data_IF_699722928501
#
_entry.id   IF_699722928501
#
_cell.length_a   1.000
_cell.length_b   1.000
_cell.length_c   1.000
_cell.angle_alpha   90.00
_cell.angle_beta   90.00
_cell.angle_gamma   90.00
#
_symmetry.space_group_name_H-M   'P 1'
#
loop_
_entity.id
_entity.type
_entity.pdbx_description
1 polymer ?
#
# COMPACT_ATOMS: atom_id res chain seq x y z
N UNK A 1 -60.39 16.53 -26.23
CA UNK A 1 -60.31 18.67 -26.62
C UNK A 1 -59.50 18.65 -28.25
N UNK A 2 -60.45 19.45 -28.97
CA UNK A 2 -59.41 19.67 -30.08
C UNK A 2 -58.12 20.14 -29.89
N UNK A 3 -57.20 20.56 -30.75
CA UNK A 3 -57.19 20.53 -32.73
C UNK A 3 -56.06 19.58 -32.73
N UNK A 4 -55.39 18.94 -33.67
CA UNK A 4 -55.53 18.36 -35.05
C UNK A 4 -54.77 19.50 -35.65
N UNK A 5 -53.31 19.76 -36.57
CA UNK A 5 -52.75 19.87 -37.75
C UNK A 5 -52.15 18.59 -38.39
N UNK A 6 -51.89 18.68 -40.03
CA UNK A 6 -51.06 17.45 -40.47
C UNK A 6 -50.68 17.57 -41.72
N UNK A 7 -49.20 16.83 -41.98
CA UNK A 7 -49.01 16.40 -43.43
C UNK A 7 -47.74 15.52 -43.12
N UNK A 8 -47.52 14.54 -43.43
CA UNK A 8 -47.67 13.45 -44.95
C UNK A 8 -46.58 14.24 -46.06
N UNK A 9 -45.81 13.19 -46.88
CA UNK A 9 -45.89 12.06 -47.15
C UNK A 9 -44.19 12.10 -47.48
N UNK A 10 -43.68 10.85 -47.54
CA UNK A 10 -42.96 9.62 -48.66
C UNK A 10 -41.77 10.09 -49.81
N UNK A 11 -41.14 9.46 -50.37
CA UNK A 11 -40.81 7.79 -49.73
C UNK A 11 -40.00 6.82 -50.99
N UNK A 12 -39.80 5.87 -50.80
CA UNK A 12 -39.01 4.75 -51.37
C UNK A 12 -37.54 4.90 -52.17
N UNK A 13 -36.53 3.92 -52.14
CA UNK A 13 -36.03 3.32 -52.18
C UNK A 13 -35.79 3.25 -54.09
N UNK A 14 -34.33 2.12 -54.55
CA UNK A 14 -33.17 2.31 -54.59
C UNK A 14 -32.66 1.61 -56.33
N UNK A 15 -31.11 2.09 -55.62
CA UNK A 15 -30.35 1.41 -57.27
C UNK A 15 -29.12 1.05 -57.14
N UNK A 16 -28.60 0.34 -57.86
CA UNK A 16 -27.20 -0.62 -57.77
C UNK A 16 -26.56 -0.03 -59.35
N UNK A 17 -25.66 -0.11 -59.37
CA UNK A 17 -24.60 -0.56 -60.83
C UNK A 17 -23.26 -0.70 -60.54
N UNK A 18 -23.26 -1.55 -61.51
CA UNK A 18 -21.54 -2.46 -61.72
C UNK A 18 -20.99 -1.92 -62.77
N UNK A 19 -19.96 -1.66 -62.92
CA UNK A 19 -18.82 -1.91 -64.26
C UNK A 19 -17.57 -1.96 -63.69
N UNK A 20 -16.50 -3.04 -64.17
CA UNK A 20 -15.95 -3.37 -65.56
C UNK A 20 -15.17 -1.91 -66.29
N UNK A 21 -13.57 -2.72 -66.43
CA UNK A 21 -12.86 -3.80 -66.86
C UNK A 21 -11.61 -3.06 -67.05
N UNK A 22 -10.65 -4.13 -67.09
CA UNK A 22 -9.25 -3.60 -67.79
C UNK A 22 -7.85 -4.31 -67.18
N UNK A 23 -7.45 -4.58 -68.36
CA UNK A 23 -6.13 -5.79 -68.26
C UNK A 23 -5.33 -5.15 -69.25
N UNK A 24 -3.77 -4.86 -68.95
CA UNK A 24 -2.78 -4.82 -69.79
C UNK A 24 -1.99 -5.59 -69.18
N UNK A 25 -1.00 -6.63 -70.07
CA UNK A 25 0.43 -6.93 -69.94
C UNK A 25 1.20 -6.56 -71.56
N UNK A 26 2.67 -6.55 -70.42
CA UNK A 26 3.91 -6.27 -71.27
C UNK A 26 4.41 -7.50 -70.97
N UNK A 27 5.09 -8.16 -71.81
CA UNK A 27 5.91 -9.55 -71.42
C UNK A 27 7.29 -9.04 -72.03
N UNK A 28 8.80 -9.45 -71.41
CA UNK A 28 9.68 -9.12 -71.71
C UNK A 28 10.86 -10.42 -71.38
N UNK A 29 11.49 -11.11 -72.11
CA UNK A 29 12.54 -12.55 -71.88
C UNK A 29 13.02 -12.83 -71.86
N UNK A 30 14.14 -13.07 -71.16
CA UNK A 30 15.49 -13.54 -71.31
C UNK A 30 16.15 -14.60 -70.56
N UNK A 31 15.87 -15.95 -70.52
CA UNK A 31 17.32 -16.67 -70.51
C UNK A 31 18.51 -16.27 -69.40
N UNK A 32 19.05 -17.07 -68.50
CA UNK A 32 19.37 -18.76 -68.71
C UNK A 32 20.13 -18.91 -67.38
N UNK A 33 20.43 -19.98 -66.82
CA UNK A 33 19.89 -21.39 -67.28
C UNK A 33 19.48 -22.01 -65.73
N UNK A 34 19.28 -23.21 -65.69
CA UNK A 34 19.40 -24.83 -64.80
C UNK A 34 20.27 -25.25 -64.76
N UNK A 35 20.65 -25.42 -63.45
CA UNK A 35 20.73 -26.61 -62.80
C UNK A 35 20.89 -26.92 -61.50
N UNK A 36 20.38 -28.06 -61.04
CA UNK A 36 19.79 -28.75 -59.72
C UNK A 36 21.32 -28.91 -58.44
N UNK A 37 21.25 -28.77 -57.55
CA UNK A 37 21.48 -29.32 -56.11
C UNK A 37 20.98 -29.36 -54.76
N UNK A 38 20.27 -30.33 -54.21
CA UNK A 38 19.28 -30.79 -52.81
C UNK A 38 20.04 -29.51 -51.95
N UNK A 39 18.65 -29.16 -51.19
CA UNK A 39 18.83 -29.01 -49.82
C UNK A 39 17.44 -29.38 -49.09
N UNK A 40 17.18 -29.84 -47.68
CA UNK A 40 16.54 -30.65 -47.56
C UNK A 40 14.80 -29.91 -46.83
N UNK A 41 13.82 -30.59 -46.83
CA UNK A 41 12.97 -29.85 -45.98
C UNK A 41 13.07 -29.72 -44.49
N UNK A 42 13.05 -28.14 -44.30
CA UNK A 42 12.85 -27.99 -42.88
C UNK A 42 11.97 -27.39 -42.81
N UNK A 43 10.96 -28.41 -41.47
CA UNK A 43 9.93 -28.15 -40.73
C UNK A 43 9.70 -26.93 -40.22
N UNK A 44 9.07 -25.90 -40.52
CA UNK A 44 8.44 -24.51 -40.11
C UNK A 44 7.85 -24.26 -39.07
N UNK A 45 8.46 -24.91 -37.52
CA UNK A 45 7.94 -25.24 -36.27
C UNK A 45 6.89 -23.89 -35.71
N UNK A 46 6.24 -24.61 -35.41
CA UNK A 46 4.85 -22.96 -34.95
C UNK A 46 6.10 -22.37 -33.81
N UNK A 47 5.98 -21.12 -33.47
CA UNK A 47 6.37 -19.94 -32.58
C UNK A 47 5.10 -20.71 -31.27
N UNK A 48 5.91 -20.90 -30.32
CA UNK A 48 5.52 -21.16 -29.33
C UNK A 48 4.79 -19.54 -28.32
N UNK A 49 3.76 -19.92 -28.20
CA UNK A 49 3.48 -18.58 -27.04
C UNK A 49 4.42 -17.65 -26.40
N UNK A 50 5.31 -16.98 -26.78
CA UNK A 50 6.08 -16.12 -25.80
C UNK A 50 6.55 -16.67 -24.73
N UNK A 51 7.93 -16.65 -24.13
CA UNK A 51 8.75 -16.58 -23.08
C UNK A 51 8.34 -15.18 -22.16
N UNK A 52 7.26 -14.77 -22.21
CA UNK A 52 6.74 -13.24 -21.21
C UNK A 52 7.22 -13.52 -19.83
N UNK A 53 8.47 -12.73 -19.75
CA UNK A 53 9.21 -12.98 -18.63
C UNK A 53 8.18 -13.40 -17.27
N UNK A 54 8.69 -14.69 -16.94
CA UNK A 54 8.43 -14.79 -15.31
C UNK A 54 9.80 -14.10 -14.61
N UNK A 55 8.77 -12.96 -14.22
CA UNK A 55 9.49 -12.15 -13.06
C UNK A 55 9.60 -12.95 -11.62
N UNK A 56 10.85 -13.21 -11.83
CA UNK A 56 11.26 -14.29 -10.44
C UNK A 56 10.44 -13.54 -9.39
N UNK A 57 9.33 -14.00 -8.52
CA UNK A 57 8.85 -14.06 -7.57
C UNK A 57 9.41 -13.29 -6.34
N UNK A 58 9.22 -11.66 -6.05
CA UNK A 58 10.15 -11.13 -4.64
C UNK A 58 9.11 -12.03 -4.13
N UNK A 59 9.53 -12.55 -2.79
CA UNK A 59 9.91 -12.88 -1.56
C UNK A 59 10.43 -12.12 -0.92
N UNK A 60 9.37 -11.55 0.33
CA UNK A 60 10.39 -11.13 1.76
C UNK A 60 11.48 -12.07 1.80
N UNK A 61 12.62 -11.22 2.68
CA UNK A 61 13.60 -11.67 3.53
C UNK A 61 13.18 -12.83 4.99
N UNK A 62 13.07 -13.61 5.10
CA UNK A 62 12.56 -14.54 6.09
C UNK A 62 13.54 -13.31 7.88
N UNK A 63 13.21 -12.91 8.92
CA UNK A 63 13.68 -12.48 9.64
C UNK A 63 14.79 -13.55 10.68
N UNK A 64 15.70 -13.26 10.80
CA UNK A 64 16.91 -13.96 11.29
C UNK A 64 17.01 -14.07 12.82
N UNK A 65 15.85 -13.60 13.55
CA UNK A 65 15.58 -14.07 15.12
C UNK A 65 16.50 -12.46 15.55
N UNK A 66 17.69 -12.17 15.50
CA UNK A 66 18.26 -11.42 15.81
C UNK A 66 18.05 -9.57 15.07
N UNK A 67 17.95 -8.83 15.69
CA UNK A 67 17.84 -7.18 14.98
C UNK A 67 18.89 -7.04 14.29
N UNK A 68 18.70 -7.16 13.03
CA UNK A 68 20.54 -6.36 12.08
C UNK A 68 20.50 -5.23 12.68
N UNK A 69 21.68 -4.55 12.54
CA UNK A 69 22.42 -3.79 13.08
C UNK A 69 23.26 -2.73 12.04
N UNK A 70 22.35 -1.42 11.33
CA UNK A 70 23.24 -0.73 10.68
C UNK A 70 23.97 0.54 10.76
N UNK A 71 25.51 0.75 11.13
CA UNK A 71 25.57 2.61 10.87
C UNK A 71 25.17 3.30 9.88
N UNK A 72 24.40 4.59 10.22
CA UNK A 72 24.50 5.42 9.21
C UNK A 72 25.01 7.40 10.02
N UNK A 73 25.06 7.54 9.01
CA UNK A 73 24.82 9.09 9.86
C UNK A 73 23.46 9.85 9.34
N UNK A 74 23.43 11.13 10.62
CA UNK A 74 21.67 12.10 10.36
C UNK A 74 21.93 13.16 10.75
N UNK A 75 20.88 14.16 10.22
CA UNK A 75 21.21 15.18 10.89
C UNK A 75 20.55 15.50 12.65
N UNK A 76 21.53 16.33 13.38
CA UNK A 76 21.35 16.63 14.94
C UNK A 76 20.13 16.93 15.47
N UNK A 77 19.76 15.34 16.08
CA UNK A 77 18.14 16.05 16.80
C UNK A 77 17.85 17.00 17.92
N UNK A 78 19.70 17.56 17.94
CA UNK A 78 19.34 19.18 19.16
C UNK A 78 18.95 20.18 18.29
N UNK A 79 19.24 19.99 17.04
CA UNK A 79 19.10 21.43 16.13
C UNK A 79 17.81 22.03 16.25
N UNK A 80 17.56 22.88 16.85
CA UNK A 80 16.17 23.76 16.87
C UNK A 80 15.23 23.62 15.56
N UNK A 81 14.74 23.33 14.46
CA UNK A 81 13.63 24.10 14.06
C UNK A 81 13.67 25.34 13.05
N UNK A 82 15.46 24.67 12.18
CA UNK A 82 15.69 25.82 11.00
C UNK A 82 16.63 25.38 10.16
N UNK A 83 16.77 24.37 10.26
CA UNK A 83 17.75 23.53 8.64
C UNK A 83 16.02 23.41 8.45
N UNK A 84 16.02 23.07 7.01
CA UNK A 84 14.55 22.33 6.39
C UNK A 84 15.65 21.01 5.71
N UNK A 85 15.57 19.96 5.91
CA UNK A 85 15.68 18.66 5.61
C UNK A 85 15.16 18.76 4.10
N UNK A 86 15.46 18.09 3.23
CA UNK A 86 14.78 17.26 1.87
C UNK A 86 14.24 18.62 1.28
N UNK A 87 13.76 18.08 0.17
CA UNK A 87 13.46 19.14 -1.45
C UNK A 87 11.60 19.67 -0.97
N UNK A 88 11.11 18.85 0.13
CA UNK A 88 9.66 19.09 0.67
C UNK A 88 9.54 20.35 1.53
N UNK A 89 10.76 20.66 1.99
CA UNK A 89 10.42 22.07 2.41
C UNK A 89 10.41 22.17 4.28
N UNK A 90 11.16 20.70 4.65
CA UNK A 90 10.96 20.36 6.12
C UNK A 90 9.47 19.88 6.28
N UNK A 91 9.10 19.30 5.33
CA UNK A 91 7.65 18.39 6.00
C UNK A 91 7.71 17.09 5.83
N UNK A 92 7.08 16.13 6.27
CA UNK A 92 7.31 14.54 6.44
C UNK A 92 6.87 14.27 4.72
N UNK A 93 7.61 13.34 4.68
CA UNK A 93 7.81 12.72 3.07
C UNK A 93 7.87 11.62 2.92
N UNK A 94 6.97 10.94 1.92
CA UNK A 94 7.20 9.09 1.74
C UNK A 94 7.54 8.82 0.39
N UNK A 95 8.69 8.47 0.33
CA UNK A 95 9.00 7.65 -0.85
C UNK A 95 8.58 6.36 -1.36
N UNK A 96 8.54 6.04 -2.52
CA UNK A 96 7.62 4.87 -3.15
C UNK A 96 8.79 4.02 -3.98
N UNK A 97 9.53 3.14 -3.60
CA UNK A 97 10.29 2.43 -4.45
C UNK A 97 9.41 1.59 -5.31
N UNK A 98 8.72 1.08 -6.21
CA UNK A 98 8.26 0.07 -7.21
C UNK A 98 9.17 -0.94 -7.54
N UNK A 99 8.77 -2.24 -7.05
CA UNK A 99 9.87 -3.63 -7.46
C UNK A 99 9.60 -4.30 -8.87
N UNK A 100 8.20 -3.85 -8.86
CA UNK A 100 7.26 -4.78 -10.05
C UNK A 100 7.25 -3.56 -11.02
N UNK A 101 6.58 -3.96 -12.05
CA UNK A 101 6.02 -2.91 -13.48
C UNK A 101 4.47 -2.69 -12.49
N UNK A 102 3.84 -1.23 -13.05
CA UNK A 102 2.77 -1.20 -12.54
C UNK A 102 1.97 -0.02 -13.65
N UNK A 103 0.75 0.10 -13.96
CA UNK A 103 -0.26 0.75 -14.26
C UNK A 103 0.14 2.32 -13.93
N UNK A 104 -0.44 3.17 -14.62
CA UNK A 104 -0.61 4.50 -14.00
C UNK A 104 -1.29 5.00 -12.68
N UNK A 105 -2.90 4.01 -13.32
CA UNK A 105 -3.79 4.14 -12.51
C UNK A 105 -3.14 3.67 -10.55
N UNK A 106 -2.13 2.77 -10.88
CA UNK A 106 -1.53 2.06 -9.48
C UNK A 106 -0.75 2.75 -8.84
N UNK A 107 0.08 3.47 -9.87
CA UNK A 107 1.15 4.52 -9.40
C UNK A 107 0.28 5.30 -8.41
N UNK A 108 -0.95 6.25 -9.27
CA UNK A 108 -1.57 7.18 -8.72
C UNK A 108 -2.81 6.93 -7.66
N UNK A 109 -2.91 6.00 -7.06
CA UNK A 109 -3.21 5.21 -6.01
C UNK A 109 -2.43 5.33 -4.77
N UNK A 110 -1.14 5.01 -4.96
CA UNK A 110 -0.27 4.73 -3.97
C UNK A 110 0.63 6.26 -3.82
N UNK A 111 0.47 7.09 -4.40
CA UNK A 111 0.95 8.94 -4.46
C UNK A 111 -0.70 9.05 -3.57
N UNK A 112 -1.58 8.89 -3.72
CA UNK A 112 -2.86 9.74 -3.46
C UNK A 112 -2.71 9.25 -2.13
N UNK A 113 -2.62 8.07 -2.13
CA UNK A 113 -2.59 7.43 -0.67
C UNK A 113 -1.44 7.95 0.30
N UNK A 114 0.02 8.17 -0.19
CA UNK A 114 0.82 8.74 0.50
C UNK A 114 0.79 9.69 0.86
N UNK A 115 0.46 10.91 -0.54
CA UNK A 115 -0.24 12.56 0.69
C UNK A 115 -1.50 12.15 1.44
N UNK A 116 -2.57 11.30 2.06
CA UNK A 116 -3.08 11.40 2.93
C UNK A 116 -2.70 11.22 4.30
N UNK A 117 -1.39 10.11 4.19
CA UNK A 117 -0.65 10.24 5.49
C UNK A 117 0.14 11.54 6.10
N UNK A 118 0.41 12.00 4.69
CA UNK A 118 1.81 13.08 4.79
C UNK A 118 0.77 14.58 4.95
N UNK A 119 -0.36 14.06 4.63
CA UNK A 119 -1.40 15.76 5.33
C UNK A 119 -1.77 15.27 6.82
N UNK A 120 -1.15 14.39 7.41
CA UNK A 120 -1.73 13.94 8.76
C UNK A 120 -0.19 13.94 9.21
N UNK A 121 0.68 13.51 9.14
CA UNK A 121 2.26 13.70 9.24
C UNK A 121 2.65 14.94 9.05
N UNK A 122 2.76 15.79 10.01
CA UNK A 122 3.31 17.17 9.39
C UNK A 122 4.44 17.89 9.37
N UNK A 123 5.24 17.25 10.58
CA UNK A 123 6.52 17.27 11.22
C UNK A 123 7.35 16.14 10.39
N UNK A 124 8.23 16.77 9.59
CA UNK A 124 9.96 16.15 9.34
C UNK A 124 10.33 15.50 10.76
N UNK A 125 11.34 14.05 10.02
CA UNK A 125 12.09 13.31 10.86
C UNK A 125 13.60 13.11 9.89
N UNK A 126 14.35 13.89 11.22
CA UNK A 126 15.76 13.28 10.36
C UNK A 126 16.20 12.37 9.41
N UNK A 127 16.86 13.35 8.47
CA UNK A 127 17.39 12.28 6.85
C UNK A 127 18.41 11.12 7.38
N UNK A 128 18.53 10.34 7.01
CA UNK A 128 19.77 9.52 7.41
C UNK A 128 20.37 9.41 6.32
N UNK A 129 21.69 9.32 6.25
CA UNK A 129 22.88 8.81 4.66
C UNK A 129 23.43 7.98 5.54
N UNK A 130 24.13 6.96 4.42
CA UNK A 130 24.30 5.66 4.51
C UNK A 130 25.82 5.64 4.25
N UNK A 131 26.95 6.18 4.90
CA UNK A 131 28.19 6.00 4.63
C UNK A 131 28.95 5.05 4.41
N UNK A 132 28.68 4.20 5.10
CA UNK A 132 29.61 2.58 5.03
C UNK A 132 29.04 1.07 4.48
N UNK A 133 27.92 1.38 5.14
CA UNK A 133 27.03 0.36 4.05
C UNK A 133 25.52 0.30 4.15
N UNK A 134 25.21 -0.19 2.82
CA UNK A 134 23.90 -0.23 2.26
C UNK A 134 22.66 -0.43 3.33
N UNK A 135 21.22 0.20 3.19
CA UNK A 135 20.71 -0.68 3.64
C UNK A 135 19.66 -1.36 2.74
N UNK A 136 19.52 -3.05 3.72
CA UNK A 136 19.23 -4.12 3.00
C UNK A 136 17.51 -4.22 2.55
N UNK A 137 17.19 -4.66 1.48
CA UNK A 137 16.06 -4.48 0.70
C UNK A 137 15.19 -5.43 1.53
N UNK A 138 14.09 -5.60 1.60
CA UNK A 138 13.10 -6.22 2.27
C UNK A 138 12.86 -7.62 1.42
N UNK A 139 12.73 -7.45 -0.18
CA UNK A 139 12.74 -8.72 -0.94
C UNK A 139 14.17 -8.86 -1.66
N UNK A 140 14.94 -9.06 -0.92
CA UNK A 140 16.84 -9.50 -1.18
C UNK A 140 16.69 -8.84 -2.49
N UNK A 141 16.42 -7.90 -3.10
CA UNK A 141 17.37 -7.36 -4.42
C UNK A 141 18.41 -6.22 -4.03
N UNK A 142 18.53 -5.72 -4.91
CA UNK A 142 18.97 -4.01 -4.76
C UNK A 142 19.04 -3.28 -3.26
N UNK A 143 20.04 -2.48 -2.99
CA UNK A 143 19.45 -2.05 -1.48
C UNK A 143 18.21 -1.01 -1.75
N UNK A 144 17.54 -0.60 -0.61
CA UNK A 144 16.96 0.18 -0.19
C UNK A 144 17.41 1.78 -0.53
N UNK A 145 18.31 1.33 -0.04
CA UNK A 145 19.55 2.99 -0.55
C UNK A 145 20.71 2.33 0.07
N UNK A 146 21.56 2.96 -1.05
CA UNK A 146 23.17 2.62 -1.60
C UNK A 146 24.42 3.57 -0.59
N UNK A 147 25.56 2.77 -0.71
CA UNK A 147 26.31 3.69 -0.13
C UNK A 147 26.31 5.40 -0.59
N UNK A 148 26.27 6.46 -0.05
CA UNK A 148 26.61 7.60 0.07
C UNK A 148 25.13 8.32 -0.39
N UNK A 149 24.29 7.35 -0.32
CA UNK A 149 22.71 8.06 -0.37
C UNK A 149 21.83 8.37 0.79
N UNK A 150 20.64 9.36 0.44
CA UNK A 150 20.05 9.72 1.92
C UNK A 150 18.66 9.89 1.82
N UNK A 151 18.06 8.43 2.58
CA UNK A 151 16.65 8.73 3.18
C UNK A 151 16.26 10.05 3.46
N UNK A 152 14.91 10.09 3.09
CA UNK A 152 14.40 11.54 4.07
C UNK A 152 13.11 10.74 4.47
N UNK A 153 12.70 10.89 5.73
CA UNK A 153 11.74 10.23 6.22
C UNK A 153 10.79 9.40 6.67
N UNK A 154 10.63 8.49 5.41
CA UNK A 154 10.21 7.28 5.35
C UNK A 154 10.36 6.65 3.60
N UNK A 155 11.33 5.10 3.38
CA UNK A 155 11.18 4.83 2.13
C UNK A 155 10.35 3.52 2.11
N UNK A 156 9.01 3.14 0.93
CA UNK A 156 8.92 1.70 1.59
C UNK A 156 8.76 1.55 -0.25
N UNK A 157 9.39 -0.21 -0.09
CA UNK A 157 9.20 -0.66 -1.48
C UNK A 157 7.79 -1.43 -1.18
N UNK A 158 7.54 -1.55 -2.73
CA UNK A 158 6.24 -1.55 -3.03
C UNK A 158 6.21 -2.93 -4.16
N UNK A 159 5.74 -4.19 -3.88
CA UNK A 159 5.46 -4.88 -4.45
C UNK A 159 4.16 -5.69 -5.42
N UNK A 160 3.70 -5.65 -6.54
CA UNK A 160 2.68 -5.74 -7.11
C UNK A 160 3.08 -6.84 -7.98
N UNK A 161 2.60 -8.23 -7.38
CA UNK A 161 2.61 -9.38 -8.35
C UNK A 161 1.58 -10.56 -7.74
N UNK A 162 1.31 -11.69 -8.46
CA UNK A 162 0.35 -13.31 -8.08
C UNK A 162 1.32 -13.79 -6.57
N UNK A 163 -0.04 -13.72 -5.55
CA UNK A 163 0.78 -14.69 -4.37
C UNK A 163 0.42 -16.14 -4.56
N UNK A 164 -1.52 -16.28 -3.82
CA UNK A 164 -1.78 -17.20 -4.25
C UNK A 164 -3.11 -16.99 -4.53
N UNK A 165 -3.80 -16.32 -4.68
CA UNK A 165 -4.77 -16.15 -6.05
C UNK A 165 -5.76 -15.53 -5.03
N UNK A 166 -7.37 -15.53 -5.81
CA UNK A 166 -8.27 -14.79 -5.92
C UNK A 166 -8.91 -14.81 -4.10
N UNK A 167 -9.07 -13.86 -3.14
CA UNK A 167 -9.73 -14.38 -2.29
C UNK A 167 -8.98 -14.53 -0.60
N UNK A 168 -7.59 -14.67 -1.16
CA UNK A 168 -6.80 -15.46 0.48
C UNK A 168 -6.15 -13.94 0.59
N UNK A 169 -4.66 -14.39 0.33
CA UNK A 169 -3.68 -13.08 0.67
C UNK A 169 -4.30 -11.59 -0.37
N UNK A 170 -4.69 -10.81 0.84
CA UNK A 170 -4.93 -9.88 -0.37
C UNK A 170 -3.76 -8.96 -0.38
N UNK A 171 -2.69 -9.10 0.55
CA UNK A 171 -1.27 -8.39 1.07
C UNK A 171 -0.75 -8.40 2.30
N UNK A 172 -0.15 -7.18 2.65
CA UNK A 172 0.79 -7.38 3.52
C UNK A 172 1.80 -6.47 3.95
N UNK A 173 1.85 -5.72 4.88
CA UNK A 173 2.72 -4.63 5.07
C UNK A 173 3.35 -4.15 6.19
N UNK A 174 4.66 -3.80 6.48
CA UNK A 174 5.82 -3.40 7.69
C UNK A 174 6.89 -2.68 8.12
N UNK A 175 6.92 -2.29 8.89
CA UNK A 175 8.26 -1.31 8.87
C UNK A 175 9.29 -2.77 8.93
N UNK A 176 10.54 -2.22 7.90
CA UNK A 176 11.34 -3.28 7.63
C UNK A 176 12.75 -3.02 8.68
N UNK A 177 13.11 -1.48 8.69
CA UNK A 177 13.84 -1.10 9.38
C UNK A 177 13.19 0.22 10.31
N UNK A 178 13.65 0.11 11.60
CA UNK A 178 13.66 1.57 12.48
C UNK A 178 14.43 2.61 12.50
N UNK A 179 14.73 3.71 13.01
CA UNK A 179 15.48 4.04 13.45
C UNK A 179 15.86 4.48 15.16
N UNK A 180 17.41 4.40 15.47
CA UNK A 180 17.35 4.38 17.16
C UNK A 180 17.09 5.06 18.11
N UNK A 181 16.52 6.12 17.69
CA UNK A 181 16.43 7.51 18.36
C UNK A 181 15.06 7.74 18.85
N UNK A 182 14.07 7.27 18.29
CA UNK A 182 12.93 7.44 18.10
C UNK A 182 12.36 6.09 17.81
N UNK A 183 12.93 4.95 17.66
CA UNK A 183 12.00 3.99 16.91
C UNK A 183 10.69 3.88 16.39
N UNK A 184 11.20 5.23 15.06
CA UNK A 184 9.82 5.15 14.04
C UNK A 184 10.72 4.60 12.87
N UNK A 185 9.96 4.40 12.02
CA UNK A 185 9.96 3.37 10.49
C UNK A 185 10.84 4.22 9.63
N UNK A 186 12.52 3.76 8.96
CA UNK A 186 12.99 4.80 8.17
C UNK A 186 12.64 4.22 6.79
N UNK A 187 12.42 2.65 6.66
CA UNK A 187 12.27 2.12 5.74
C UNK A 187 10.93 0.82 5.84
N UNK A 188 10.27 0.63 4.89
CA UNK A 188 9.28 -0.59 5.26
C UNK A 188 9.20 -1.08 3.80
N UNK A 189 8.05 -2.10 3.82
CA UNK A 189 7.37 -2.88 2.74
C UNK A 189 5.85 -2.79 2.67
N UNK A 190 5.41 -2.97 0.98
CA UNK A 190 3.91 -3.39 1.05
C UNK A 190 4.13 -4.03 0.05
N UNK A 191 3.21 -5.44 0.25
CA UNK A 191 3.08 -6.60 -1.07
C UNK A 191 1.68 -6.32 -1.27
N UNK A 192 1.21 -6.54 -3.07
CA UNK A 192 -0.60 -6.71 -2.92
C UNK A 192 -0.70 -7.72 -4.06
N UNK A 193 -1.33 -8.86 -3.59
CA UNK A 193 -2.27 -10.22 -4.71
C UNK A 193 -2.87 -8.72 -5.75
N UNK A 194 -2.02 -9.04 -7.09
CA UNK A 194 -2.36 -8.66 -8.39
C UNK A 194 -3.19 -9.81 -8.81
N UNK A 195 -4.18 -11.00 -8.00
CA UNK A 195 -5.18 -11.52 -8.37
C UNK A 195 -6.35 -10.76 -7.99
N UNK A 196 -6.61 -10.43 -6.92
CA UNK A 196 -7.33 -9.28 -5.82
C UNK A 196 -7.84 -7.59 -6.58
N UNK A 197 -6.55 -7.23 -7.15
CA UNK A 197 -6.69 -5.64 -7.46
C UNK A 197 -8.10 -5.57 -7.80
N UNK A 198 -7.89 -6.33 -9.31
CA UNK A 198 -9.19 -5.83 -10.30
C UNK A 198 -10.95 -5.68 -9.57
N UNK A 199 -10.68 -6.80 -8.82
CA UNK A 199 -12.27 -6.56 -7.81
C UNK A 199 -12.36 -5.68 -6.76
N UNK A 200 -11.07 -5.39 -5.95
CA UNK A 200 -11.00 -3.98 -5.38
C UNK A 200 -11.17 -3.16 -5.82
N UNK A 201 -10.72 -2.68 -7.52
CA UNK A 201 -10.67 -1.48 -7.73
C UNK A 201 -12.23 -1.79 -8.16
N UNK A 202 -12.48 -2.59 -8.83
CA UNK A 202 -13.71 -2.48 -8.84
C UNK A 202 -15.15 -1.94 -7.85
N UNK A 203 -14.61 -2.80 -6.63
CA UNK A 203 -15.59 -2.47 -5.21
C UNK A 203 -15.41 -0.87 -4.95
N UNK A 204 -13.84 -0.45 -5.23
CA UNK A 204 -13.98 1.17 -4.96
C UNK A 204 -13.26 1.03 -3.41
N UNK A 205 -11.91 -0.25 -3.34
CA UNK A 205 -11.66 0.07 -1.67
C UNK A 205 -10.76 -0.77 -2.27
N UNK A 206 -9.59 -0.67 -3.49
CA UNK A 206 -8.27 -0.89 -3.57
C UNK A 206 -6.97 0.61 -3.09
N UNK A 207 -8.59 1.80 -3.62
CA UNK A 207 -7.67 3.09 -2.63
C UNK A 207 -7.49 2.89 -1.29
N UNK A 208 -8.71 2.48 -0.11
CA UNK A 208 -8.98 2.75 1.43
C UNK A 208 -7.57 1.79 2.10
N UNK A 209 -7.57 0.26 1.18
CA UNK A 209 -6.75 -0.65 1.19
C UNK A 209 -5.05 -0.35 1.04
N UNK A 210 -4.83 0.64 0.39
CA UNK A 210 -3.24 1.08 0.44
C UNK A 210 -3.32 1.97 0.98
N UNK A 211 -4.02 2.67 1.27
CA UNK A 211 -3.59 3.69 2.59
C UNK A 211 -3.92 2.97 4.54
N UNK A 212 -4.23 1.82 4.55
CA UNK A 212 -4.47 1.37 5.48
C UNK A 212 -3.40 0.20 5.32
N UNK A 213 -2.44 -0.49 5.04
CA UNK A 213 -1.35 -0.76 4.50
C UNK A 213 0.13 -0.14 5.19
N UNK A 214 -0.45 1.21 4.49
CA UNK A 214 0.71 2.20 4.31
C UNK A 214 0.55 2.62 5.92
N UNK A 215 -0.53 2.39 6.69
CA UNK A 215 -0.49 2.66 8.18
C UNK A 215 0.04 1.96 9.17
N UNK A 216 0.01 0.40 8.51
CA UNK A 216 0.92 -0.52 9.26
C UNK A 216 2.66 -0.53 8.79
N UNK A 217 3.12 0.36 7.56
CA UNK A 217 4.41 0.67 7.18
C UNK A 217 5.17 1.77 8.52
N UNK A 218 3.63 2.58 8.49
CA UNK A 218 4.27 3.77 9.58
C UNK A 218 4.34 3.61 11.32
N UNK A 219 3.53 1.66 11.31
CA UNK A 219 3.76 1.40 12.61
C UNK A 219 2.88 1.03 13.77
N UNK A 220 1.45 1.50 12.41
CA UNK A 220 0.12 0.98 13.29
C UNK A 220 0.41 -0.50 13.30
N UNK A 221 -0.07 -0.69 14.81
CA UNK A 221 -0.38 -2.17 15.72
C UNK A 221 1.42 -2.38 15.65
N UNK A 222 2.05 -3.03 14.29
CA UNK A 222 3.24 -3.59 14.95
C UNK A 222 4.50 -2.81 15.64
N UNK A 223 4.54 -1.58 15.77
CA UNK A 223 5.53 -0.50 16.70
C UNK A 223 5.26 -0.46 17.79
N UNK A 224 3.81 -0.59 18.45
CA UNK A 224 2.77 -0.40 19.90
C UNK A 224 3.55 -1.19 20.98
N UNK A 225 4.51 -1.86 20.78
CA UNK A 225 5.18 -3.34 21.73
C UNK A 225 6.77 -3.08 21.17
N UNK A 226 7.02 -2.63 20.08
CA UNK A 226 8.20 -2.63 19.78
C UNK A 226 8.99 -1.23 20.66
N UNK A 227 10.16 -1.97 21.32
CA UNK A 227 10.79 -0.40 22.12
C UNK A 227 9.74 0.44 23.15
N UNK A 228 8.25 0.25 23.00
CA UNK A 228 7.24 1.06 23.95
C UNK A 228 6.44 -0.30 24.65
N UNK A 229 5.72 0.80 24.98
CA UNK A 229 4.13 0.02 25.68
C UNK A 229 2.86 0.52 25.29
N UNK A 230 3.05 0.76 24.24
CA UNK A 230 1.42 1.71 24.07
C UNK A 230 0.32 0.02 23.57
N UNK A 231 0.72 -1.48 23.48
CA UNK A 231 -0.20 -1.99 24.03
C UNK A 231 -0.16 -2.72 25.11
N UNK A 232 -1.13 -3.02 26.09
CA UNK A 232 -1.43 -3.36 27.04
C UNK A 232 -2.20 -4.08 27.45
N UNK A 233 -2.96 -4.99 28.66
CA UNK A 233 -3.61 -5.52 28.75
C UNK A 233 -4.57 -5.56 30.01
N UNK A 234 -5.86 -5.67 30.27
CA UNK A 234 -6.43 -5.57 31.22
C UNK A 234 -6.59 -7.01 32.02
N UNK A 235 -7.06 -6.52 33.18
CA UNK A 235 -6.84 -7.73 33.94
C UNK A 235 -7.63 -9.02 34.12
N UNK A 236 -8.79 -8.82 32.14
CA UNK A 236 -9.55 -9.82 32.09
C UNK A 236 -8.83 -10.52 30.75
N UNK A 237 -7.84 -10.11 30.31
CA UNK A 237 -6.55 -10.23 29.31
C UNK A 237 -6.91 -9.55 27.42
N UNK A 238 -7.94 -8.64 27.63
CA UNK A 238 -8.44 -7.87 26.73
C UNK A 238 -7.26 -6.77 26.54
N UNK A 239 -6.88 -6.90 25.30
CA UNK A 239 -6.06 -5.49 24.84
C UNK A 239 -6.77 -4.17 24.99
N UNK A 240 -5.69 -3.34 25.27
CA UNK A 240 -6.14 -2.01 24.92
C UNK A 240 -5.04 -0.93 24.63
N UNK A 241 -5.68 0.18 24.07
CA UNK A 241 -4.10 0.86 23.40
C UNK A 241 -3.78 2.19 24.69
N UNK A 242 -2.77 1.80 24.97
CA UNK A 242 -2.33 2.61 26.65
C UNK A 242 -1.88 4.10 25.73
N UNK A 243 -1.74 4.47 24.44
CA UNK A 243 -1.23 5.86 24.12
C UNK A 243 -2.16 7.02 25.38
N UNK A 244 -1.75 8.30 25.29
CA UNK A 244 -2.37 9.08 26.21
C UNK A 244 -3.22 9.90 25.45
N UNK A 245 -2.64 10.72 23.99
CA UNK A 245 -3.15 11.19 23.03
C UNK A 245 -4.91 10.46 22.15
N UNK A 246 -4.50 9.51 21.87
CA UNK A 246 -5.34 8.73 21.20
C UNK A 246 -6.46 8.23 21.84
N UNK A 247 -6.86 7.91 23.19
CA UNK A 247 -7.34 8.15 24.59
C UNK A 247 -7.91 9.20 24.50
N UNK A 248 -8.08 10.25 24.37
CA UNK A 248 -8.20 11.45 24.49
C UNK A 248 -8.94 11.85 23.11
N UNK A 249 -8.63 11.62 22.07
CA UNK A 249 -9.73 11.45 20.66
C UNK A 249 -10.52 10.05 21.02
N UNK A 250 -10.38 9.20 21.29
CA UNK A 250 -11.29 8.20 21.40
C UNK A 250 -12.44 8.71 22.38
N UNK A 251 -12.07 9.34 23.32
CA UNK A 251 -12.92 9.49 24.17
C UNK A 251 -13.84 11.10 24.01
N UNK A 252 -13.11 12.02 23.08
CA UNK A 252 -13.84 13.21 22.38
C UNK A 252 -14.98 12.99 21.25
N UNK A 253 -14.51 11.86 20.49
CA UNK A 253 -15.60 11.41 18.94
C UNK A 253 -16.55 10.54 19.77
N UNK A 254 -16.21 10.02 20.93
CA UNK A 254 -17.51 9.23 21.98
C UNK A 254 -17.16 8.30 22.94
N UNK A 255 -16.41 7.38 22.48
CA UNK A 255 -15.82 6.15 23.14
C UNK A 255 -15.70 6.53 25.16
N UNK A 256 -15.44 5.07 25.47
CA UNK A 256 -15.50 5.05 27.10
C UNK A 256 -14.24 4.54 27.67
N UNK A 257 -13.89 4.41 28.74
CA UNK A 257 -12.89 3.36 29.29
C UNK A 257 -11.29 3.55 28.55
N UNK A 258 -10.38 2.90 28.14
CA UNK A 258 -9.50 2.54 26.69
C UNK A 258 -9.97 2.08 25.50
N UNK A 259 -9.52 3.06 24.32
CA UNK A 259 -9.03 2.69 22.99
C UNK A 259 -8.71 1.18 22.97
N UNK A 260 -10.26 0.13 22.11
CA UNK A 260 -9.79 -1.18 22.29
C UNK A 260 -8.90 -1.48 21.37
N UNK A 261 -8.47 -2.42 21.94
CA UNK A 261 -7.54 -3.44 20.07
C UNK A 261 -7.61 -4.46 19.85
N UNK A 262 -7.88 -5.31 18.73
CA UNK A 262 -8.28 -6.49 17.96
C UNK A 262 -7.89 -7.56 18.76
N UNK A 263 -8.38 -8.70 19.22
CA UNK A 263 -7.98 -9.51 19.89
C UNK A 263 -8.17 -11.35 19.56
N UNK A 264 -9.30 -10.93 18.00
CA UNK A 264 -9.38 -12.26 17.14
C UNK A 264 -8.73 -12.30 16.25
N UNK A 265 -9.35 -13.37 15.40
CA UNK A 265 -8.05 -13.49 14.36
C UNK A 265 -6.99 -14.09 14.10
N UNK A 266 -5.98 -13.96 13.04
CA UNK A 266 -5.04 -14.31 13.47
C UNK A 266 -3.33 -13.75 13.80
N UNK A 267 -1.84 -13.79 13.26
CA UNK A 267 -1.20 -13.15 13.98
C UNK A 267 -1.13 -11.74 12.87
N UNK A 268 -0.98 -12.01 11.37
CA UNK A 268 -1.48 -10.66 11.32
C UNK A 268 -2.86 -9.87 11.86
N UNK A 269 -3.63 -9.96 12.72
CA UNK A 269 -4.96 -9.33 12.75
C UNK A 269 -4.61 -9.03 14.22
N UNK A 270 -4.52 -10.04 14.96
CA UNK A 270 -4.71 -9.86 16.38
C UNK A 270 -3.55 -8.88 16.90
N UNK A 271 -4.17 -8.13 17.77
CA UNK A 271 -3.06 -6.86 18.69
C UNK A 271 -2.15 -6.03 17.56
N UNK A 272 -2.92 -5.74 16.01
CA UNK A 272 -2.03 -4.77 15.33
C UNK A 272 -3.55 -3.74 15.17
N UNK A 273 -4.44 -4.29 15.26
CA UNK A 273 -5.84 -3.51 14.80
C UNK A 273 -6.54 -2.92 15.89
N UNK A 274 -7.50 -1.83 15.47
CA UNK A 274 -8.58 -1.35 16.18
C UNK A 274 -9.67 -2.38 16.20
N UNK A 275 -10.15 -2.92 17.53
CA UNK A 275 -11.50 -3.92 18.02
C UNK A 275 -12.58 -3.28 16.81
N UNK A 276 -12.56 -4.04 15.48
CA UNK A 276 -13.93 -3.85 14.62
C UNK A 276 -15.30 -3.40 15.36
N UNK A 277 -15.73 -4.53 16.26
CA UNK A 277 -16.93 -4.79 16.26
C UNK A 277 -17.09 -3.55 17.33
N UNK A 278 -16.39 -2.32 17.82
CA UNK A 278 -16.26 -1.38 18.36
C UNK A 278 -16.05 0.23 17.46
N UNK A 279 -15.21 -0.09 16.44
CA UNK A 279 -14.86 1.13 15.89
C UNK A 279 -15.17 1.03 14.45
N UNK A 280 -15.97 -0.35 14.25
CA UNK A 280 -16.96 -0.31 13.09
C UNK A 280 -16.10 -0.23 11.64
N UNK A 281 -16.08 0.98 10.56
CA UNK A 281 -15.77 1.41 9.61
C UNK A 281 -14.82 2.64 10.01
N UNK A 282 -14.16 2.38 11.12
CA UNK A 282 -12.29 2.88 11.17
C UNK A 282 -11.35 2.52 10.53
N UNK A 283 -10.57 3.05 9.45
CA UNK A 283 -9.93 2.54 8.41
C UNK A 283 -8.74 1.69 9.09
N UNK A 284 -8.22 1.54 10.18
CA UNK A 284 -7.30 0.70 10.64
C UNK A 284 -7.88 -0.42 11.65
N UNK A 285 -9.43 -0.60 11.44
CA UNK A 285 -9.93 -1.79 11.50
C UNK A 285 -9.24 -2.77 10.58
N UNK A 286 -8.94 -3.89 11.45
CA UNK A 286 -9.28 -5.08 10.31
C UNK A 286 -10.32 -5.53 8.94
N UNK A 287 -11.15 -4.62 8.86
CA UNK A 287 -12.07 -5.00 8.08
C UNK A 287 -12.50 -3.75 7.42
N UNK A 288 -12.04 -3.65 5.86
CA UNK A 288 -12.46 -2.80 5.30
C UNK A 288 -13.76 -2.55 4.67
N UNK A 289 -14.84 -1.73 5.37
CA UNK A 289 -16.27 -1.86 5.20
C UNK A 289 -16.50 -1.17 3.87
N UNK A 290 -17.85 -1.52 3.35
CA UNK A 290 -18.58 -1.25 2.14
C UNK A 290 -19.09 0.40 2.23
N UNK A 291 -18.40 1.61 1.41
CA UNK A 291 -18.37 3.20 1.49
C UNK A 291 -17.63 3.82 1.71
N UNK A 292 -18.05 4.28 2.84
CA UNK A 292 -16.91 5.15 3.82
C UNK A 292 -15.90 4.75 4.96
N UNK A 293 -14.36 4.43 4.90
CA UNK A 293 -13.82 4.07 5.77
C UNK A 293 -12.35 5.41 6.41
N UNK A 294 -13.55 6.15 6.92
CA UNK A 294 -12.63 7.61 7.78
C UNK A 294 -10.77 6.93 8.18
N UNK A 295 -10.02 7.60 7.73
CA UNK A 295 -8.64 7.60 8.50
C UNK A 295 -8.74 8.78 10.14
N UNK A 296 -9.48 8.31 10.65
CA UNK A 296 -9.53 9.01 12.33
C UNK A 296 -8.40 9.82 12.75
N UNK A 297 -9.00 10.43 13.60
CA UNK A 297 -8.25 11.49 14.72
C UNK A 297 -7.67 10.35 15.98
N UNK A 298 -8.25 9.38 15.70
CA UNK A 298 -7.87 8.06 17.03
C UNK A 298 -6.48 7.81 16.56
N UNK A 299 -6.65 6.91 14.87
CA UNK A 299 -5.27 7.18 14.17
C UNK A 299 -4.23 8.21 13.88
N UNK A 300 -4.24 9.27 14.02
CA UNK A 300 -3.57 10.23 13.79
C UNK A 300 -3.06 10.80 15.18
N UNK A 301 -3.47 10.39 16.05
CA UNK A 301 -3.12 10.76 17.64
C UNK A 301 -1.97 9.14 18.14
N UNK A 302 -2.58 7.73 17.46
CA UNK A 302 -1.64 6.91 18.05
C UNK A 302 -0.74 7.21 17.31
N UNK A 303 -0.23 8.13 16.25
CA UNK A 303 0.57 8.01 15.55
C UNK A 303 1.45 8.88 16.40
N UNK A 304 1.29 10.10 17.17
CA UNK A 304 1.60 10.59 17.99
C UNK A 304 2.16 10.47 19.28
N UNK A 305 1.34 8.94 19.53
CA UNK A 305 2.13 8.39 20.55
C UNK A 305 3.14 7.95 20.22
N UNK A 306 3.16 7.00 19.30
CA UNK A 306 4.11 6.60 18.41
C UNK A 306 5.71 7.58 18.28
N UNK A 307 5.34 8.91 18.19
CA UNK A 307 6.68 9.90 17.69
C UNK A 307 6.36 11.09 16.97
N UNK A 308 5.38 10.66 16.00
CA UNK A 308 5.59 11.60 15.06
C UNK A 308 4.64 12.76 15.07
N UNK A 309 4.83 13.75 14.72
CA UNK A 309 4.65 15.12 14.60
C UNK A 309 3.33 15.61 13.51
N UNK A 310 2.11 14.83 14.03
CA UNK A 310 1.25 14.87 13.38
C UNK A 310 -0.23 16.37 13.52
N UNK A 311 -0.25 16.32 12.49
CA UNK A 311 -1.55 17.10 12.64
C UNK A 311 -2.82 16.83 12.99
N UNK A 312 -3.66 17.54 13.65
CA UNK A 312 -5.07 16.83 13.53
C UNK A 312 -6.07 17.50 12.62
N UNK A 313 -5.98 17.59 11.34
CA UNK A 313 -6.42 17.09 10.20
C UNK A 313 -7.03 15.81 9.69
N UNK A 314 -6.93 14.85 10.43
CA UNK A 314 -7.24 13.69 9.87
C UNK A 314 -9.12 13.85 9.87
N UNK A 315 -9.56 12.82 9.57
CA UNK A 315 -10.94 12.50 9.01
C UNK A 315 -11.98 13.00 10.13
N UNK A 316 -13.41 13.50 9.80
CA UNK A 316 -14.73 12.81 10.71
C UNK A 316 -14.82 11.75 11.26
N UNK A 317 -14.78 11.55 12.31
CA UNK A 317 -15.61 10.28 12.87
C UNK A 317 -16.24 10.38 14.13
N UNK A 318 -17.76 10.01 13.64
CA UNK A 318 -18.37 10.33 14.92
C UNK A 318 -18.99 8.98 15.35
N UNK A 319 -18.37 8.75 16.71
CA UNK A 319 -18.97 7.50 17.84
C UNK A 319 -20.32 7.64 17.96
N UNK A 320 -21.06 6.87 18.55
CA UNK A 320 -22.18 6.88 19.43
C UNK A 320 -21.64 7.23 20.60
N UNK A 321 -22.30 8.23 21.45
CA UNK A 321 -22.06 8.52 22.33
C UNK A 321 -22.05 7.56 23.49
N UNK A 322 -21.22 7.07 24.47
CA UNK A 322 -20.95 6.03 25.45
C UNK A 322 -20.95 4.66 25.08
N UNK A 323 -19.97 4.75 23.89
CA UNK A 323 -19.59 3.38 22.91
C UNK A 323 -18.47 3.07 24.29
N UNK A 324 -18.66 1.53 24.75
CA UNK A 324 -17.62 0.97 25.58
C UNK A 324 -16.55 0.92 24.68
N UNK A 325 -15.45 0.75 25.56
CA UNK A 325 -14.08 0.23 25.10
C UNK A 325 -14.15 -0.80 25.36
N UNK A 326 -12.39 -0.86 25.87
CA UNK A 326 -11.61 -2.44 26.48
C UNK A 326 -13.02 -2.42 27.79
N UNK A 327 -14.33 -3.07 27.52
CA UNK A 327 -15.38 -4.01 28.48
C UNK A 327 -15.89 -5.34 27.23
N UNK A 328 -15.53 -6.48 27.73
CA UNK A 328 -16.71 -7.66 27.29
C UNK A 328 -17.08 -7.10 26.13
N UNK A 329 -16.25 -6.93 24.72
CA UNK A 329 -16.84 -7.33 23.51
C UNK A 329 -17.79 -8.57 23.63
N UNK A 330 -19.28 -8.48 22.99
CA UNK A 330 -19.76 -9.54 22.90
C UNK A 330 -20.80 -9.20 21.38
N UNK A 331 -20.09 -8.71 20.64
CA UNK A 331 -21.19 -8.92 19.88
C UNK A 331 -20.13 -9.84 18.54
N UNK A 332 -21.13 -10.40 17.77
CA UNK A 332 -20.13 -11.61 16.59
C UNK A 332 -20.32 -11.34 15.27
N UNK A 333 -20.40 -10.69 14.46
CA UNK A 333 -20.46 -9.95 13.20
C UNK A 333 -20.21 -8.99 12.71
N UNK A 334 -19.29 -8.19 11.74
CA UNK A 334 -18.44 -7.41 11.11
C UNK A 334 -19.18 -7.74 9.48
N UNK A 335 -19.54 -6.15 8.90
CA UNK A 335 -20.36 -6.00 7.22
C UNK A 335 -19.39 -5.61 6.47
N UNK A 336 -17.65 -5.53 7.09
CA UNK A 336 -16.95 -5.43 5.91
C UNK A 336 -16.28 -6.52 5.09
N UNK A 337 -15.51 -6.40 4.29
CA UNK A 337 -14.04 -6.85 3.63
C UNK A 337 -13.73 -7.47 4.77
N UNK A 338 -13.23 -8.75 4.97
CA UNK A 338 -12.03 -9.01 6.17
C UNK A 338 -11.25 -9.29 5.09
N UNK A 339 -10.01 -8.29 5.47
CA UNK A 339 -8.88 -8.16 5.07
C UNK A 339 -7.71 -8.98 5.87
N UNK A 340 -7.63 -8.83 7.08
CA UNK A 340 -7.48 -9.94 8.30
C UNK A 340 -6.76 -11.28 7.88
N UNK A 341 -8.25 -12.11 7.18
CA UNK A 341 -7.30 -13.41 7.08
C UNK A 341 -6.05 -13.66 5.77
N UNK A 342 -6.24 -12.49 5.01
CA UNK A 342 -5.24 -12.69 4.37
C UNK A 342 -3.61 -12.07 4.71
N UNK A 343 -4.17 -11.02 5.53
CA UNK A 343 -2.69 -9.52 5.64
C UNK A 343 -0.94 -10.76 6.40
N UNK A 344 -0.27 -10.31 6.13
CA UNK A 344 0.96 -10.77 6.66
C UNK A 344 1.80 -9.38 7.63
N UNK A 345 1.53 -9.09 8.70
CA UNK A 345 1.98 -8.30 9.55
C UNK A 345 3.19 -8.84 10.11
N UNK A 346 4.44 -7.81 10.32
CA UNK A 346 6.00 -8.23 11.02
C UNK A 346 6.34 -6.84 11.72
N UNK A 347 7.12 -7.46 12.85
CA UNK A 347 7.61 -5.87 13.65
C UNK A 347 9.21 -6.34 12.50
N UNK A 348 9.98 -5.11 12.51
CA UNK A 348 11.16 -4.67 11.81
C UNK A 348 12.37 -5.70 12.43
N UNK A 349 12.88 -5.89 11.35
CA UNK A 349 13.99 -7.01 11.05
C UNK A 349 15.19 -6.42 11.82
N UNK A 350 15.70 -4.67 11.46
CA UNK A 350 17.07 -4.15 12.33
C UNK A 350 16.27 -2.85 12.40
N UNK A 351 17.46 -2.34 13.46
CA UNK A 351 17.67 -0.84 13.63
C UNK A 351 18.90 0.20 12.74
N UNK A 352 18.15 0.91 12.17
CA UNK A 352 19.56 1.86 12.34
C UNK A 352 19.82 2.80 12.80
N UNK A 353 21.29 2.33 13.50
CA UNK A 353 22.20 3.50 14.13
C UNK A 353 22.43 4.42 13.55
N UNK A 354 22.02 5.55 14.11
CA UNK A 354 22.20 7.19 13.43
C UNK A 354 23.15 7.70 14.38
N UNK A 355 24.48 8.16 14.08
CA UNK A 355 25.77 8.73 14.72
C UNK A 355 25.51 10.19 14.22
N UNK A 356 25.41 11.23 14.93
CA UNK A 356 25.38 12.63 15.12
C UNK A 356 26.93 13.47 13.53
N UNK A 357 26.51 13.97 12.95
CA UNK A 357 27.87 14.67 12.67
C UNK A 357 27.99 15.86 13.06
#
# INVERSE_FOLDING_TARGET
MKLLYLKKIGSLLPTVQKQTFGRIASVLLVSTIVFTSCSELSEEQPILPDQSSQLNKLNLVEPQGELITIRASGEDYSSNAKKKSGFDNGRFNITLKFLTPISDRQRMVFVEAAERWEKIIVKDVPSVTFDEFPLPSAFGGPPVADIGETIDDLIIEVVLQPIDGPGQILGGASPNFVRNIDFLTLSGFMIFDTADLDDLDQLGLFDEVIVHEMGHVLGVGTLWDFQRTLLDFNSQGFPFFNGTIANRFWKNEGGTAFLPIEFRGGPGTAFSHWDELILDNELMTGFINLGYNPLSRITAASLRDLGYGTSMAAEKYDLPRGTAGVENSRKTESGGIDIEKGEVLSGPVGIVVIDSK
#
